data_IF_374873003274
#
_entry.id   IF_374873003274
#
_cell.length_a   1.000
_cell.length_b   1.000
_cell.length_c   1.000
_cell.angle_alpha   90.00
_cell.angle_beta   90.00
_cell.angle_gamma   90.00
#
_symmetry.space_group_name_H-M   'P 1'
#
loop_
_entity.id
_entity.type
_entity.pdbx_description
1 polymer ?
#
# COMPACT_ATOMS: atom_id res chain seq x y z
N UNK A 1 28.88 -2.77 -4.30
CA UNK A 1 27.40 -3.03 -3.26
C UNK A 1 26.17 -3.29 -3.99
N UNK A 2 25.54 -3.96 -3.70
CA UNK A 2 23.91 -4.26 -4.34
C UNK A 2 22.78 -3.11 -3.85
N UNK A 3 22.25 -2.62 -5.01
CA UNK A 3 21.24 -1.97 -4.56
C UNK A 3 19.94 -2.60 -4.40
N UNK A 4 20.22 -3.06 -3.27
CA UNK A 4 19.10 -4.21 -2.76
C UNK A 4 17.57 -3.00 -2.51
N UNK A 5 16.74 -3.12 -2.93
CA UNK A 5 15.07 -2.46 -3.19
C UNK A 5 14.40 -2.93 -1.54
N UNK A 6 14.40 -2.18 -0.40
CA UNK A 6 14.01 -2.64 0.87
C UNK A 6 12.73 -3.67 0.66
N UNK A 7 12.49 -4.43 0.85
CA UNK A 7 11.11 -5.06 1.31
C UNK A 7 10.42 -4.13 1.56
N UNK A 8 10.61 -3.65 2.66
CA UNK A 8 9.73 -2.44 3.36
C UNK A 8 10.41 -0.87 4.12
N UNK A 9 9.43 -0.52 4.29
CA UNK A 9 10.24 0.81 4.88
C UNK A 9 10.03 0.82 6.07
N UNK A 10 9.25 0.40 7.14
CA UNK A 10 9.44 0.09 8.08
C UNK A 10 9.07 -1.16 8.79
N UNK A 11 10.04 -1.70 9.80
CA UNK A 11 9.59 -3.15 10.47
C UNK A 11 9.21 -2.62 11.48
N UNK A 12 7.91 -3.49 12.40
CA UNK A 12 7.28 -2.77 13.57
C UNK A 12 7.23 -4.34 14.16
N UNK A 13 7.09 -4.09 15.60
CA UNK A 13 6.66 -5.21 16.64
C UNK A 13 5.63 -4.98 17.17
N UNK A 14 4.38 -5.46 17.27
CA UNK A 14 3.52 -5.26 17.73
C UNK A 14 3.47 -5.20 19.69
N UNK A 15 2.60 -4.61 20.24
CA UNK A 15 2.88 -4.78 21.59
C UNK A 15 2.44 -5.42 22.72
N UNK A 16 1.33 -6.03 21.79
CA UNK A 16 0.03 -7.02 22.39
C UNK A 16 0.79 -8.61 21.82
N UNK A 17 0.83 -8.53 20.57
CA UNK A 17 0.64 -9.61 20.31
C UNK A 17 2.02 -10.28 19.71
N UNK A 18 2.94 -9.69 20.04
CA UNK A 18 4.40 -9.23 19.33
C UNK A 18 5.14 -10.15 18.09
N UNK A 19 4.15 -9.70 17.23
CA UNK A 19 3.96 -10.08 16.05
C UNK A 19 5.15 -9.08 15.41
N UNK A 20 5.45 -9.53 14.34
CA UNK A 20 6.75 -8.73 13.80
C UNK A 20 5.88 -8.62 12.26
N UNK A 21 5.87 -7.17 11.88
CA UNK A 21 5.38 -6.78 10.71
C UNK A 21 5.44 -5.97 9.61
N UNK A 22 5.72 -5.76 8.82
CA UNK A 22 6.44 -5.21 8.07
C UNK A 22 5.51 -3.97 7.36
N UNK A 23 5.82 -2.60 7.17
CA UNK A 23 4.78 -1.73 6.42
C UNK A 23 5.87 -0.88 5.38
N UNK A 24 5.04 -0.88 4.06
CA UNK A 24 5.59 0.12 3.23
C UNK A 24 4.41 1.04 2.51
N UNK A 25 5.05 2.20 2.93
CA UNK A 25 4.86 3.27 2.72
C UNK A 25 4.86 4.40 1.43
N UNK A 26 3.36 4.93 1.21
CA UNK A 26 3.78 5.78 -0.28
C UNK A 26 2.81 7.03 0.09
N UNK A 27 3.67 8.03 -0.66
CA UNK A 27 2.62 9.24 -0.62
C UNK A 27 2.39 10.13 -1.37
N UNK A 28 1.54 10.67 -1.30
CA UNK A 28 0.87 11.85 -2.51
C UNK A 28 0.78 12.98 -2.40
N UNK A 29 1.01 14.33 -2.57
CA UNK A 29 0.68 15.48 -2.40
C UNK A 29 -0.60 15.98 -3.38
N UNK A 30 -0.94 15.05 -4.19
CA UNK A 30 -2.22 15.28 -5.21
C UNK A 30 -2.84 14.16 -5.31
N UNK A 31 -4.30 14.36 -5.43
CA UNK A 31 -5.33 12.79 -5.70
C UNK A 31 -4.72 12.44 -7.17
N UNK A 32 -3.00 11.40 -7.28
CA UNK A 32 -2.84 10.85 -8.52
C UNK A 32 -3.14 9.47 -7.82
N UNK A 33 -3.01 8.88 -9.29
CA UNK A 33 -3.10 7.34 -9.09
C UNK A 33 -1.87 6.90 -7.88
N UNK A 34 -2.15 6.05 -6.95
CA UNK A 34 -1.18 5.61 -6.28
C UNK A 34 -0.56 4.48 -6.95
N UNK A 35 1.13 4.44 -7.02
CA UNK A 35 1.78 3.59 -7.92
C UNK A 35 2.24 2.27 -6.96
N UNK A 36 1.96 1.24 -6.89
CA UNK A 36 2.50 0.10 -6.59
C UNK A 36 2.80 -0.87 -7.17
N UNK A 37 3.77 -1.63 -7.12
CA UNK A 37 4.49 -2.76 -7.41
C UNK A 37 3.81 -3.88 -7.06
N UNK A 38 3.98 -4.92 -7.49
CA UNK A 38 3.57 -5.93 -6.60
C UNK A 38 4.36 -7.19 -5.85
N UNK A 39 4.67 -7.58 -4.99
CA UNK A 39 5.98 -7.83 -4.68
C UNK A 39 5.67 -9.12 -4.05
N UNK A 40 6.60 -10.25 -3.86
CA UNK A 40 6.48 -11.60 -3.32
C UNK A 40 5.25 -11.26 -2.38
N UNK A 41 4.30 -12.16 -2.07
CA UNK A 41 3.17 -12.15 -1.19
C UNK A 41 3.61 -12.97 0.14
N UNK A 42 3.58 -11.97 1.21
CA UNK A 42 4.21 -11.83 2.14
C UNK A 42 2.93 -11.47 3.27
N UNK A 43 2.54 -12.25 4.55
CA UNK A 43 1.37 -12.59 5.14
C UNK A 43 1.13 -11.20 6.37
N UNK A 44 2.99 -10.73 6.36
CA UNK A 44 3.22 -9.87 7.36
C UNK A 44 3.77 -8.32 6.90
N UNK A 45 2.82 -8.21 5.72
CA UNK A 45 3.39 -6.97 5.07
C UNK A 45 2.30 -6.05 4.36
N UNK A 46 2.12 -4.62 5.00
CA UNK A 46 0.82 -3.64 4.96
C UNK A 46 1.42 -2.61 4.37
N UNK A 47 0.46 -1.73 3.37
CA UNK A 47 0.79 -0.41 3.12
C UNK A 47 -0.07 0.44 4.07
N UNK A 48 0.58 1.56 3.86
CA UNK A 48 -0.05 3.02 4.66
C UNK A 48 0.37 3.62 3.60
N UNK A 49 -1.07 4.47 2.83
CA UNK A 49 -0.83 5.34 2.03
C UNK A 49 -0.92 6.91 2.46
N UNK A 50 -0.26 7.74 2.44
CA UNK A 50 -0.41 9.00 2.69
C UNK A 50 -1.00 10.00 1.63
N UNK A 51 -1.94 10.80 1.65
CA UNK A 51 -2.19 11.81 1.25
C UNK A 51 -1.51 12.83 1.62
N UNK A 52 -1.24 13.66 1.46
CA UNK A 52 -0.21 14.85 2.37
C UNK A 52 -0.59 16.35 1.23
N UNK A 53 -1.92 17.09 1.11
CA UNK A 53 -2.27 18.11 0.91
C UNK A 53 -2.04 19.41 0.84
N UNK A 54 -1.42 20.05 0.40
CA UNK A 54 -0.81 21.65 0.64
C UNK A 54 -1.75 22.27 1.79
N UNK A 55 -3.09 22.26 1.45
CA UNK A 55 -4.13 23.06 1.98
C UNK A 55 -5.44 22.58 3.00
N UNK A 56 -4.51 21.09 3.19
CA UNK A 56 -5.69 20.55 3.93
C UNK A 56 -5.47 19.26 4.71
N UNK A 57 -6.18 18.68 5.54
CA UNK A 57 -5.57 18.10 6.42
C UNK A 57 -5.06 16.46 6.06
N UNK A 58 -4.05 15.85 6.39
CA UNK A 58 -3.67 14.93 5.56
C UNK A 58 -4.63 13.67 5.99
N UNK A 59 -4.47 12.62 4.87
CA UNK A 59 -5.16 11.41 4.66
C UNK A 59 -3.89 10.15 5.23
N UNK A 60 -4.75 9.05 5.90
CA UNK A 60 -3.97 7.70 5.71
C UNK A 60 -5.01 6.67 5.48
N UNK A 61 -4.80 5.92 4.72
CA UNK A 61 -5.15 4.56 3.93
C UNK A 61 -4.32 3.41 4.17
N UNK A 62 -5.23 2.38 5.10
CA UNK A 62 -4.42 1.58 5.60
C UNK A 62 -4.99 0.14 5.02
N UNK A 63 -3.91 -0.88 4.35
CA UNK A 63 -4.48 -2.00 3.60
C UNK A 63 -3.00 -2.85 3.77
N UNK A 64 -3.37 -4.72 3.86
CA UNK A 64 -3.10 -5.42 3.70
C UNK A 64 -2.43 -5.49 2.30
N UNK A 65 -1.40 -6.32 2.33
CA UNK A 65 -0.52 -6.44 0.72
C UNK A 65 -1.81 -7.33 -0.16
N UNK A 66 -2.72 -8.41 0.42
CA UNK A 66 -3.35 -8.64 -0.18
C UNK A 66 -4.63 -7.64 -0.68
N UNK A 67 -4.82 -6.79 0.02
CA UNK A 67 -5.74 -6.19 -0.44
C UNK A 67 -5.26 -5.23 -1.49
N UNK A 68 -4.37 -4.61 -1.34
CA UNK A 68 -3.68 -4.25 -2.18
C UNK A 68 -3.16 -4.84 -4.03
N UNK A 69 -2.93 -6.28 -3.79
CA UNK A 69 -3.04 -6.66 -4.58
C UNK A 69 -3.93 -6.67 -5.51
N UNK A 70 -5.18 -6.97 -4.80
CA UNK A 70 -7.00 -7.33 -5.30
C UNK A 70 -7.20 -5.62 -5.82
N UNK A 71 -7.11 -4.49 -5.75
CA UNK A 71 -7.07 -3.59 -6.11
C UNK A 71 -6.14 -3.48 -7.63
N UNK A 72 -5.27 -3.31 -7.74
CA UNK A 72 -3.94 -4.03 -8.54
C UNK A 72 -4.22 -4.84 -9.59
N UNK A 73 -5.04 -5.51 -8.94
CA UNK A 73 -4.99 -6.71 -10.33
C UNK A 73 -6.76 -6.59 -10.87
N UNK A 74 -7.73 -5.38 -9.89
CA UNK A 74 -8.65 -5.16 -10.66
C UNK A 74 -8.39 -4.02 -11.55
N UNK A 75 -7.74 -3.18 -10.85
CA UNK A 75 -7.21 -2.11 -11.84
C UNK A 75 -6.95 -2.90 -13.11
N UNK A 76 -5.64 -3.81 -13.41
CA UNK A 76 -5.63 -4.39 -15.00
C UNK A 76 -6.34 -4.95 -15.91
N UNK A 77 -7.71 -5.07 -14.79
CA UNK A 77 -8.30 -5.83 -15.75
C UNK A 77 -9.29 -5.43 -16.52
N UNK A 78 -9.74 -4.09 -15.30
CA UNK A 78 -10.58 -2.68 -16.14
C UNK A 78 -9.95 -1.77 -17.27
N UNK A 79 -8.68 -1.90 -16.86
CA UNK A 79 -7.19 -0.94 -18.50
C UNK A 79 -6.97 -2.14 -19.16
N UNK A 80 -7.68 -3.53 -19.35
CA UNK A 80 -7.33 -4.63 -20.32
C UNK A 80 -5.65 -4.89 -20.33
N UNK A 81 -5.25 -4.85 -19.62
CA UNK A 81 -3.36 -4.62 -19.03
C UNK A 81 -3.23 -6.52 -18.97
N UNK A 82 -2.13 -6.94 -19.36
CA UNK A 82 -1.56 -8.21 -18.99
C UNK A 82 -1.22 -8.40 -17.64
N UNK A 83 -0.80 -9.64 -16.75
CA UNK A 83 -0.87 -9.41 -15.69
C UNK A 83 0.51 -9.40 -15.44
N UNK A 84 1.72 -9.08 -16.19
CA UNK A 84 2.83 -8.75 -16.23
C UNK A 84 3.17 -7.25 -16.14
N UNK A 85 2.18 -6.67 -16.83
CA UNK A 85 2.50 -5.28 -17.33
C UNK A 85 3.11 -4.95 -16.19
N UNK A 86 4.30 -3.87 -16.36
CA UNK A 86 5.63 -3.04 -15.13
C UNK A 86 5.04 -2.04 -14.64
N UNK A 87 3.68 -0.95 -14.92
CA UNK A 87 3.61 -0.03 -14.07
C UNK A 87 1.97 -0.07 -13.51
N UNK A 88 1.98 -0.89 -12.39
CA UNK A 88 1.37 -1.13 -11.50
C UNK A 88 0.57 -0.47 -10.39
N UNK A 89 -0.71 -0.44 -10.25
CA UNK A 89 -1.13 0.61 -8.83
C UNK A 89 -2.18 0.89 -9.01
N UNK A 90 -3.16 1.82 -8.83
CA UNK A 90 -5.08 2.03 -8.74
C UNK A 90 -5.23 3.52 -8.68
N UNK A 91 -6.24 3.96 -9.15
CA UNK A 91 -6.72 5.45 -9.05
C UNK A 91 -6.56 5.74 -7.63
N UNK A 92 -6.83 7.20 -7.22
CA UNK A 92 -6.51 7.25 -5.95
C UNK A 92 -7.81 7.18 -5.20
N UNK A 93 -8.60 7.26 -5.57
CA UNK A 93 -10.11 7.01 -4.93
C UNK A 93 -10.75 5.67 -4.44
N UNK A 94 -9.77 4.63 -5.27
CA UNK A 94 -10.01 3.29 -4.81
C UNK A 94 -9.70 2.95 -3.25
N UNK A 95 -8.51 4.01 -2.47
CA UNK A 95 -8.32 3.63 -1.50
C UNK A 95 -9.24 4.06 -0.26
N UNK A 96 -9.88 5.34 -0.48
CA UNK A 96 -10.79 5.66 0.25
C UNK A 96 -11.76 4.63 1.48
N UNK A 97 -11.68 3.69 0.70
CA UNK A 97 -12.81 2.42 1.76
C UNK A 97 -11.69 2.11 2.73
N UNK A 98 -10.44 2.08 2.56
CA UNK A 98 -9.26 2.37 3.48
C UNK A 98 -8.62 2.99 4.57
N UNK A 99 -9.87 4.75 4.59
CA UNK A 99 -9.67 5.45 5.07
C UNK A 99 -9.44 4.97 6.44
N UNK A 100 -8.18 5.50 7.37
CA UNK A 100 -8.01 5.09 8.61
C UNK A 100 -8.60 3.70 8.91
N UNK A 101 -8.12 2.70 8.58
CA UNK A 101 -8.28 1.32 8.89
C UNK A 101 -7.35 0.89 9.57
N UNK A 102 -6.68 1.58 10.58
CA UNK A 102 -5.40 0.95 11.35
C UNK A 102 -5.47 -0.24 11.98
N UNK A 103 -7.19 -0.84 12.22
CA UNK A 103 -7.59 -1.84 12.59
C UNK A 103 -7.01 -3.30 11.71
N UNK A 104 -6.51 -3.24 10.23
CA UNK A 104 -5.64 -3.88 10.04
C UNK A 104 -4.68 -4.17 10.18
N UNK A 105 -3.88 -3.77 10.97
CA UNK A 105 -2.61 -3.60 11.52
C UNK A 105 -2.63 -4.57 12.38
N UNK A 106 -1.60 -5.50 12.61
CA UNK A 106 -1.29 -6.70 13.88
C UNK A 106 -1.71 -5.50 15.27
N UNK A 107 -1.90 -5.89 16.19
CA UNK A 107 -1.89 -5.04 17.84
C UNK A 107 -1.19 -6.07 18.69
#
# INVERSE_FOLDING_TARGET
>A
MGNTTPIADLMVVSPVGREMFLIDVKGLYRPNPWVLKRKAVRANLFYVLAFVPANAANEFFIMSQQQAHQLIEAELKRLNRPDDYPMTGFVWKLALEYRDAWHVLPK
#
